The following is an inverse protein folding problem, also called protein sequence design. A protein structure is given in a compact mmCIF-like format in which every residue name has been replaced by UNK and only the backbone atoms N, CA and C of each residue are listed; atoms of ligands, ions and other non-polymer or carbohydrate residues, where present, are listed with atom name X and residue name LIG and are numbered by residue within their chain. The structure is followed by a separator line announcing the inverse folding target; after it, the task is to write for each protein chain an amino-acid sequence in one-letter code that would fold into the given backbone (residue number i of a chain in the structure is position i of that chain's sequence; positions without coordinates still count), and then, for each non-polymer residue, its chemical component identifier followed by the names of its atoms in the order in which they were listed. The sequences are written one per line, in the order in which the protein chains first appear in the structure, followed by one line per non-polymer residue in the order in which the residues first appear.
data_IF_833360008125
#
_entry.id   IF_833360008125
#
_cell.length_a   1.000
_cell.length_b   1.000
_cell.length_c   1.000
_cell.angle_alpha   90.00
_cell.angle_beta   90.00
_cell.angle_gamma   90.00
#
_symmetry.space_group_name_H-M   'P 1'
#
loop_
_entity.id
_entity.type
_entity.pdbx_description
1 polymer ?
#
# COMPACT_ATOMS: atom_id res chain seq x y z
N UNK A 1 9.44 3.11 -19.16
CA UNK A 1 9.95 2.62 -17.60
C UNK A 1 9.24 2.57 -16.58
N UNK A 2 7.77 1.95 -17.05
CA UNK A 2 7.25 1.19 -15.90
C UNK A 2 7.41 0.09 -15.24
N UNK A 3 8.16 -1.08 -15.96
CA UNK A 3 8.16 -2.18 -15.41
C UNK A 3 9.04 -2.37 -14.45
N UNK A 4 10.27 -1.36 -14.23
CA UNK A 4 10.78 -1.62 -13.03
C UNK A 4 10.66 -1.07 -11.98
N UNK A 5 9.57 -0.39 -11.96
CA UNK A 5 8.38 0.00 -10.61
C UNK A 5 7.88 -0.48 -10.13
N UNK A 6 7.20 -1.14 -11.49
CA UNK A 6 5.83 -2.72 -11.05
C UNK A 6 6.60 -3.82 -10.49
N UNK A 7 8.16 -4.18 -10.67
CA UNK A 7 8.96 -4.98 -10.16
C UNK A 7 9.57 -4.79 -8.89
N UNK A 8 9.83 -2.91 -8.31
CA UNK A 8 10.64 -2.68 -7.01
C UNK A 8 9.42 -2.45 -6.36
N UNK A 9 8.04 -2.49 -6.50
CA UNK A 9 7.51 -2.15 -5.75
C UNK A 9 6.55 -3.92 -5.35
N UNK A 10 6.64 -4.87 -6.41
CA UNK A 10 6.33 -6.57 -6.34
C UNK A 10 7.13 -6.95 -5.31
N UNK A 11 8.33 -6.04 -5.27
CA UNK A 11 9.47 -7.12 -4.28
C UNK A 11 9.11 -6.09 -3.17
N UNK A 12 9.48 -4.67 -2.74
CA UNK A 12 8.92 -4.46 -1.85
C UNK A 12 7.77 -4.73 -0.72
N UNK A 13 6.74 -5.17 -1.27
CA UNK A 13 5.46 -5.44 -1.44
C UNK A 13 5.63 -7.03 -1.00
N UNK A 14 6.38 -7.69 -1.67
CA UNK A 14 5.73 -8.67 -1.32
C UNK A 14 7.19 -9.38 0.13
N UNK A 15 8.69 -8.63 0.23
CA UNK A 15 9.22 -8.41 1.40
C UNK A 15 8.21 -8.14 2.38
N UNK A 16 8.00 -6.87 2.88
CA UNK A 16 7.09 -6.60 3.67
C UNK A 16 6.04 -7.61 3.77
N UNK A 17 5.12 -7.82 2.75
CA UNK A 17 3.97 -9.11 3.63
C UNK A 17 4.37 -10.33 3.95
N UNK A 18 5.59 -10.91 3.62
CA UNK A 18 6.06 -12.19 4.24
C UNK A 18 7.00 -11.48 5.77
N UNK A 19 7.28 -10.24 5.61
CA UNK A 19 7.68 -10.01 7.03
C UNK A 19 6.68 -9.69 8.08
N UNK A 20 5.27 -9.33 7.94
CA UNK A 20 4.84 -9.01 8.55
C UNK A 20 3.92 -10.11 8.48
N UNK A 21 3.42 -11.00 7.74
CA UNK A 21 2.81 -12.08 7.38
C UNK A 21 3.68 -12.76 8.90
N UNK A 22 5.12 -13.45 8.88
CA UNK A 22 5.72 -13.63 9.97
C UNK A 22 5.89 -13.43 10.78
N UNK A 23 5.72 -11.89 12.00
CA UNK A 23 5.21 -11.38 12.78
C UNK A 23 4.12 -11.71 13.35
N UNK A 24 2.87 -11.50 12.45
CA UNK A 24 1.55 -11.13 13.02
C UNK A 24 0.38 -11.82 12.28
N UNK A 25 0.76 -12.87 11.54
CA UNK A 25 -0.35 -13.74 10.82
C UNK A 25 -1.48 -12.77 9.50
N UNK A 26 -2.11 -13.58 9.19
CA UNK A 26 -3.14 -13.24 8.30
C UNK A 26 -4.04 -11.88 8.80
N UNK A 27 -4.35 -11.55 9.88
CA UNK A 27 -5.20 -10.37 10.68
C UNK A 27 -3.73 -9.36 10.43
N UNK A 28 -2.66 -9.01 10.13
CA UNK A 28 -1.88 -7.59 10.01
C UNK A 28 -2.09 -7.74 8.82
N UNK A 29 -1.68 -8.66 7.72
CA UNK A 29 -1.90 -7.99 5.97
C UNK A 29 -3.17 -7.23 6.34
N UNK A 30 -4.45 -7.63 6.63
CA UNK A 30 -5.70 -7.05 7.00
C UNK A 30 -5.76 -5.39 7.01
N UNK A 31 -5.33 -5.39 8.48
CA UNK A 31 -5.13 -4.44 9.20
C UNK A 31 -4.30 -3.51 8.14
N UNK A 32 -3.08 -3.74 7.80
CA UNK A 32 -2.11 -3.12 7.18
C UNK A 32 -3.00 -2.45 5.47
N UNK A 33 -3.70 -3.56 4.82
CA UNK A 33 -4.69 -3.76 3.76
C UNK A 33 -5.17 -2.57 3.96
N UNK A 34 -6.48 -2.50 5.54
CA UNK A 34 -7.35 -1.34 6.07
C UNK A 34 -6.75 -0.38 5.88
N UNK A 35 -5.84 0.03 6.58
CA UNK A 35 -5.14 0.98 6.92
C UNK A 35 -3.96 1.87 5.46
N UNK A 36 -3.63 1.29 4.83
CA UNK A 36 -3.15 1.42 3.44
C UNK A 36 -4.46 1.97 2.32
N UNK A 37 -5.65 1.06 2.72
CA UNK A 37 -7.04 1.57 1.72
C UNK A 37 -7.28 3.21 2.71
N UNK A 38 -7.51 3.31 3.64
CA UNK A 38 -7.99 4.81 4.21
C UNK A 38 -6.58 5.84 4.05
N UNK A 39 -5.65 5.43 3.78
CA UNK A 39 -4.26 6.46 3.76
C UNK A 39 -4.71 6.46 1.96
N UNK A 40 -4.64 5.55 1.68
CA UNK A 40 -4.74 5.73 -0.15
C UNK A 40 -6.04 6.65 -0.50
N UNK A 41 -7.06 6.46 0.19
CA UNK A 41 -8.90 7.41 0.11
C UNK A 41 -8.54 8.39 0.99
N UNK A 42 -7.68 8.86 2.00
CA UNK A 42 -7.71 10.18 2.69
C UNK A 42 -6.62 11.13 1.63
N UNK A 43 -5.23 10.75 0.92
CA UNK A 43 -4.52 11.35 0.47
C UNK A 43 -4.94 11.37 -1.36
N UNK A 44 -5.67 10.09 -1.70
CA UNK A 44 -6.28 10.44 -2.74
C UNK A 44 -7.38 11.82 -2.97
N UNK A 45 -8.55 11.68 -1.99
CA UNK A 45 -9.22 13.01 -1.48
C UNK A 45 -8.64 14.17 -1.58
N UNK A 46 -7.49 14.53 -0.56
CA UNK A 46 -6.56 15.28 -0.62
C UNK A 46 -5.90 15.56 -1.73
N UNK A 47 -5.59 14.73 -2.81
CA UNK A 47 -5.12 15.28 -4.17
C UNK A 47 -6.11 15.48 -4.85
N UNK A 48 -7.28 14.69 -4.67
CA UNK A 48 -8.15 14.95 -6.32
C UNK A 48 -8.99 16.69 -5.57
N UNK A 49 -9.04 17.07 -4.59
CA UNK A 49 -9.58 18.41 -3.82
C UNK A 49 -8.21 19.19 -4.13
N UNK A 50 -6.87 18.92 -4.32
CA UNK A 50 -6.54 19.96 -4.46
C UNK A 50 -5.94 20.14 -6.49
N UNK A 51 -6.14 19.03 -6.93
CA UNK A 51 -6.32 19.11 -8.26
C UNK A 51 -7.31 18.93 -9.42
N UNK A 52 -8.59 18.99 -9.00
CA UNK A 52 -9.95 19.00 -9.25
C UNK A 52 -10.59 20.59 -8.39
N UNK A 53 -10.38 21.65 -9.40
CA UNK A 53 -11.23 22.87 -8.76
C UNK A 53 -12.94 22.67 -8.95
#
# INVERSE_FOLDING_TARGET
MSRLFSFLGMTIGGWLGWWLGSLAGLFTAFMVSMVGTALGMYYGRKLAQHYLP
#
